data_IF_141714830693
#
_entry.id   IF_141714830693
#
_cell.length_a   1.000
_cell.length_b   1.000
_cell.length_c   1.000
_cell.angle_alpha   90.00
_cell.angle_beta   90.00
_cell.angle_gamma   90.00
#
_symmetry.space_group_name_H-M   'P 1'
#
loop_
_entity.id
_entity.type
_entity.pdbx_description
1 polymer ?
#
# COMPACT_ATOMS: atom_id res chain seq x y z
N UNK A 1 29.32 -15.71 14.77
CA UNK A 1 28.57 -15.52 15.80
C UNK A 1 27.39 -15.52 14.68
N UNK A 2 26.42 -16.79 14.98
CA UNK A 2 25.34 -16.43 14.37
C UNK A 2 24.17 -16.16 15.07
N UNK A 3 24.03 -14.41 14.50
CA UNK A 3 23.10 -13.64 15.11
C UNK A 3 21.23 -14.03 14.91
N UNK A 4 20.49 -14.88 16.01
CA UNK A 4 19.29 -15.28 15.65
C UNK A 4 18.69 -13.84 15.36
N UNK A 5 18.64 -13.75 14.30
CA UNK A 5 17.30 -12.51 14.14
C UNK A 5 16.16 -13.14 14.62
N UNK A 6 15.22 -12.40 14.88
CA UNK A 6 13.75 -12.36 15.51
C UNK A 6 13.36 -11.23 14.49
N UNK A 7 12.56 -11.71 13.85
CA UNK A 7 11.87 -11.04 12.50
C UNK A 7 10.19 -11.01 13.37
N UNK A 8 9.65 -9.43 13.56
CA UNK A 8 8.61 -9.00 14.22
C UNK A 8 7.44 -8.39 12.65
N UNK A 9 6.27 -9.07 12.84
CA UNK A 9 5.72 -8.61 11.48
C UNK A 9 4.68 -7.77 12.34
N UNK A 10 5.11 -6.65 12.17
CA UNK A 10 4.49 -5.31 12.45
C UNK A 10 2.65 -4.28 11.81
N UNK A 11 1.94 -4.98 12.20
CA UNK A 11 0.85 -4.50 11.09
C UNK A 11 0.70 -3.09 11.59
N UNK A 12 -0.28 -2.12 10.84
CA UNK A 12 -0.67 -1.14 10.85
C UNK A 12 -1.98 -1.19 12.21
N UNK A 13 -1.92 -0.44 13.04
CA UNK A 13 -2.86 0.15 14.23
C UNK A 13 -4.31 0.15 13.68
N UNK A 14 -5.09 -0.41 14.19
CA UNK A 14 -6.49 0.04 14.07
C UNK A 14 -6.87 1.37 14.22
N UNK A 15 -8.07 2.17 13.90
CA UNK A 15 -8.41 2.87 13.95
C UNK A 15 -8.63 3.75 15.49
N UNK A 16 -9.24 2.48 16.24
CA UNK A 16 -9.09 2.91 17.53
C UNK A 16 -7.85 2.92 18.09
N UNK A 17 -6.91 2.39 18.24
CA UNK A 17 -5.66 2.05 18.13
C UNK A 17 -5.36 3.55 18.50
N UNK A 18 -4.80 3.91 16.97
CA UNK A 18 -4.96 5.12 16.45
C UNK A 18 -5.56 6.24 17.35
N UNK A 19 -6.65 6.13 17.67
CA UNK A 19 -7.70 7.45 18.26
C UNK A 19 -6.77 7.60 19.57
N UNK A 20 -6.85 6.35 20.58
CA UNK A 20 -6.35 6.34 21.61
C UNK A 20 -4.56 7.06 21.82
N UNK A 21 -4.12 6.66 20.97
CA UNK A 21 -2.46 7.03 20.76
C UNK A 21 -2.57 8.38 20.60
N UNK A 22 -3.44 9.00 19.48
CA UNK A 22 -3.16 10.57 18.84
C UNK A 22 -4.39 11.22 20.16
N UNK A 23 -4.79 10.95 20.80
CA UNK A 23 -5.36 11.28 22.28
C UNK A 23 -3.99 11.73 23.23
N UNK A 24 -3.29 10.92 22.68
CA UNK A 24 -2.13 10.67 24.82
C UNK A 24 -1.21 12.08 24.03
N UNK A 25 -1.34 12.20 22.69
CA UNK A 25 -0.49 13.67 22.34
C UNK A 25 -1.12 14.45 22.28
N UNK A 26 -2.91 14.61 21.77
CA UNK A 26 -3.27 16.03 21.21
C UNK A 26 -4.80 15.49 22.25
N UNK A 27 -4.76 16.15 23.28
CA UNK A 27 -6.10 16.16 24.43
C UNK A 27 -7.52 16.20 23.33
N UNK A 28 -7.36 17.43 22.89
CA UNK A 28 -8.41 18.04 22.44
C UNK A 28 -9.37 17.59 21.13
N UNK A 29 -8.33 16.71 19.96
CA UNK A 29 -8.89 16.05 19.05
C UNK A 29 -10.00 15.83 18.47
N UNK A 30 -10.91 16.05 17.72
CA UNK A 30 -12.27 15.62 17.24
C UNK A 30 -12.31 14.25 16.88
N UNK A 31 -12.94 13.31 17.05
CA UNK A 31 -13.28 12.35 15.99
C UNK A 31 -12.86 12.10 14.48
N UNK A 32 -13.43 13.59 13.95
CA UNK A 32 -13.26 13.86 12.98
C UNK A 32 -12.23 14.03 12.13
N UNK A 33 -11.45 15.08 12.91
CA UNK A 33 -9.82 15.38 12.74
C UNK A 33 -9.62 14.16 12.42
N UNK A 34 -8.99 12.99 13.86
CA UNK A 34 -8.55 12.18 13.67
C UNK A 34 -8.34 10.95 12.69
N UNK A 35 -10.23 10.37 12.06
CA UNK A 35 -10.62 9.61 11.27
C UNK A 35 -9.68 10.81 9.78
N UNK A 36 -9.74 11.80 9.81
CA UNK A 36 -8.50 12.41 8.25
C UNK A 36 -7.48 12.40 8.67
N UNK A 37 -6.93 12.30 9.51
CA UNK A 37 -5.52 12.12 10.25
C UNK A 37 -5.40 10.46 9.41
N UNK A 38 -5.92 9.95 9.94
CA UNK A 38 -6.40 8.24 10.05
C UNK A 38 -6.11 7.86 8.43
N UNK A 39 -7.08 8.43 7.83
CA UNK A 39 -7.16 8.39 6.42
C UNK A 39 -5.96 8.70 5.21
N UNK A 40 -5.04 10.18 5.94
CA UNK A 40 -4.11 10.26 5.50
C UNK A 40 -3.13 10.07 5.63
N UNK A 41 -2.34 9.64 6.73
CA UNK A 41 -1.18 8.97 7.21
C UNK A 41 -1.67 7.79 7.33
N UNK A 42 -2.46 6.43 7.36
CA UNK A 42 -2.88 5.59 7.91
C UNK A 42 -2.58 5.12 9.18
N UNK A 43 -2.50 4.08 9.60
CA UNK A 43 -2.01 3.60 10.99
C UNK A 43 -0.69 3.18 11.77
N UNK A 44 0.19 3.37 10.59
CA UNK A 44 1.60 2.79 10.86
C UNK A 44 2.35 3.02 12.02
N UNK A 45 2.25 2.25 13.27
CA UNK A 45 3.41 2.63 14.32
C UNK A 45 3.94 3.23 14.92
N UNK A 46 5.13 4.06 13.94
CA UNK A 46 6.46 4.35 13.80
C UNK A 46 5.57 6.03 13.76
N UNK A 47 4.69 5.72 13.25
CA UNK A 47 4.26 7.92 12.99
C UNK A 47 3.56 8.33 14.52
N UNK A 48 3.94 7.57 15.49
CA UNK A 48 3.32 8.06 16.97
C UNK A 48 4.72 8.50 17.15
N UNK A 49 5.64 8.26 16.55
CA UNK A 49 7.14 8.96 17.19
C UNK A 49 7.13 10.27 16.87
N UNK A 50 6.63 10.59 15.57
CA UNK A 50 6.53 11.76 14.46
C UNK A 50 5.84 12.65 15.02
N UNK A 51 4.62 12.32 16.34
CA UNK A 51 3.62 13.22 16.66
C UNK A 51 2.67 13.77 15.29
N UNK A 52 2.50 12.52 14.62
CA UNK A 52 1.82 12.30 13.30
C UNK A 52 2.11 14.30 12.48
N UNK A 53 3.26 14.64 12.72
CA UNK A 53 4.04 16.10 12.25
C UNK A 53 3.66 15.45 10.78
N UNK A 54 3.11 16.47 10.30
CA UNK A 54 2.48 16.72 8.75
C UNK A 54 3.88 16.04 7.22
N UNK A 55 5.18 16.81 7.65
CA UNK A 55 5.85 16.35 6.90
C UNK A 55 6.88 15.64 7.16
N UNK A 56 7.53 15.26 8.28
CA UNK A 56 7.95 14.24 8.87
C UNK A 56 7.24 13.15 8.64
N UNK A 57 6.16 12.86 8.63
CA UNK A 57 4.73 11.69 8.53
C UNK A 57 4.68 11.37 7.01
N UNK A 58 4.77 12.15 6.13
CA UNK A 58 4.94 12.42 4.46
C UNK A 58 5.93 11.52 4.35
N UNK A 59 7.27 12.19 4.25
CA UNK A 59 8.33 11.49 4.24
C UNK A 59 8.51 10.21 5.01
N UNK A 60 9.11 10.00 5.71
CA UNK A 60 8.44 8.36 6.23
C UNK A 60 7.79 7.63 5.79
N UNK A 61 6.65 7.87 5.14
CA UNK A 61 5.39 7.04 4.73
C UNK A 61 6.09 6.92 2.65
N UNK A 62 7.06 7.97 2.27
CA UNK A 62 7.66 8.09 1.27
C UNK A 62 8.91 7.17 1.38
N UNK A 63 9.89 6.85 2.32
CA UNK A 63 10.67 6.04 2.34
C UNK A 63 10.28 4.80 2.32
N UNK A 64 9.61 4.45 3.85
CA UNK A 64 8.56 3.02 3.40
C UNK A 64 8.24 2.75 2.29
N UNK A 65 7.82 3.48 0.93
CA UNK A 65 6.93 3.09 -0.21
C UNK A 65 8.27 3.19 -1.17
N UNK A 66 9.42 4.18 -1.06
CA UNK A 66 10.39 3.69 -1.99
C UNK A 66 11.09 2.42 -1.51
N UNK A 67 11.38 1.87 0.27
CA UNK A 67 12.21 0.89 0.15
C UNK A 67 11.38 -0.44 -0.54
N UNK A 68 9.77 -0.67 0.01
CA UNK A 68 9.23 -1.24 -0.63
C UNK A 68 9.63 -1.74 -2.00
N UNK A 69 9.36 -1.03 -2.71
CA UNK A 69 9.54 -0.88 -4.09
C UNK A 69 10.80 -1.26 -4.42
N UNK A 70 11.80 -0.73 -3.89
CA UNK A 70 13.37 -0.79 -4.58
C UNK A 70 14.11 -2.52 -4.24
N UNK A 71 13.98 -2.29 -2.98
CA UNK A 71 13.99 -3.99 -2.04
C UNK A 71 13.28 -5.00 -2.48
N UNK A 72 12.09 -4.98 -1.90
CA UNK A 72 11.03 -5.92 -1.88
C UNK A 72 10.49 -6.81 -3.57
N UNK A 73 10.19 -5.25 -4.58
CA UNK A 73 9.62 -5.78 -5.28
C UNK A 73 10.73 -6.10 -7.02
N UNK A 74 11.22 -4.86 -7.09
CA UNK A 74 12.51 -4.98 -7.87
C UNK A 74 13.49 -6.00 -7.99
N UNK A 75 14.26 -6.00 -6.59
CA UNK A 75 15.06 -7.31 -6.50
C UNK A 75 14.97 -8.51 -6.50
N UNK A 76 13.77 -8.69 -5.57
CA UNK A 76 13.10 -10.28 -5.41
C UNK A 76 12.53 -10.50 -6.47
N UNK A 77 12.12 -9.56 -7.68
CA UNK A 77 11.08 -10.28 -8.90
C UNK A 77 12.24 -9.69 -10.20
N UNK A 78 13.05 -9.52 -9.99
CA UNK A 78 14.04 -8.92 -11.19
C UNK A 78 13.09 -7.84 -12.55
N UNK A 79 12.38 -7.62 -12.25
CA UNK A 79 11.58 -6.43 -12.21
C UNK A 79 12.42 -5.40 -13.21
N UNK A 80 12.16 -5.43 -15.01
CA UNK A 80 12.86 -5.05 -15.86
C UNK A 80 12.54 -3.35 -15.88
N UNK A 81 11.51 -3.39 -15.85
CA UNK A 81 10.57 -2.05 -15.99
C UNK A 81 9.60 -1.40 -14.85
N UNK A 82 10.43 -0.74 -14.24
CA UNK A 82 10.06 0.28 -12.66
C UNK A 82 9.40 1.14 -12.85
N UNK A 83 9.13 1.86 -14.39
CA UNK A 83 8.10 3.10 -14.99
C UNK A 83 6.89 1.88 -15.08
N UNK A 84 6.99 0.74 -15.51
CA UNK A 84 5.41 0.00 -15.73
C UNK A 84 4.68 -0.40 -14.45
N UNK A 85 5.59 -0.38 -13.28
CA UNK A 85 5.35 -1.41 -11.90
C UNK A 85 4.28 0.00 -11.40
N UNK A 86 5.36 1.26 -11.79
CA UNK A 86 4.79 2.45 -10.86
C UNK A 86 3.70 3.08 -11.31
N UNK A 87 2.96 3.18 -12.49
CA UNK A 87 2.04 3.22 -12.96
C UNK A 87 1.25 2.16 -12.92
N UNK A 88 1.34 0.98 -12.94
CA UNK A 88 0.20 0.09 -12.58
C UNK A 88 -0.13 0.58 -10.93
N UNK A 89 0.72 0.64 -9.73
CA UNK A 89 0.85 0.72 -8.50
C UNK A 89 -0.38 1.93 -8.56
N UNK A 90 0.00 3.23 -9.10
CA UNK A 90 -0.88 4.17 -9.23
C UNK A 90 -2.58 4.37 -9.84
N UNK A 91 -2.63 3.13 -10.90
CA UNK A 91 -3.37 2.65 -11.86
C UNK A 91 -4.58 2.03 -10.49
N UNK A 92 -4.11 1.38 -9.76
CA UNK A 92 -4.06 0.55 -8.25
C UNK A 92 -4.90 1.37 -7.59
N UNK A 93 -3.98 2.27 -7.10
CA UNK A 93 -4.57 3.66 -6.24
C UNK A 93 -5.22 4.13 -6.61
N UNK A 94 -5.73 4.43 -7.72
CA UNK A 94 -6.91 5.48 -8.30
C UNK A 94 -7.77 4.81 -8.41
N UNK A 95 -8.05 3.23 -8.24
CA UNK A 95 -9.07 2.22 -8.35
C UNK A 95 -9.43 1.90 -7.11
N UNK A 96 -8.74 2.42 -5.76
CA UNK A 96 -9.26 1.46 -4.71
C UNK A 96 -10.74 1.70 -4.71
N UNK A 97 -11.46 0.98 -3.96
CA UNK A 97 -12.56 0.39 -3.78
C UNK A 97 -13.47 0.46 -5.09
N UNK A 98 -12.83 0.09 -6.28
CA UNK A 98 -13.79 -0.12 -7.29
C UNK A 98 -13.24 -1.34 -7.93
N UNK A 99 -14.00 -2.42 -8.76
CA UNK A 99 -13.53 -3.51 -9.17
C UNK A 99 -12.76 -2.98 -10.55
N UNK A 100 -11.34 -3.79 -11.01
CA UNK A 100 -10.74 -3.52 -11.80
C UNK A 100 -10.61 -5.11 -12.55
N UNK A 101 -10.10 -5.25 -13.55
CA UNK A 101 -9.33 -6.59 -14.09
C UNK A 101 -8.28 -6.46 -15.13
N UNK A 102 -6.97 -7.55 -14.90
CA UNK A 102 -6.29 -7.23 -15.66
C UNK A 102 -6.07 -6.75 -17.02
N UNK A 103 -7.21 -7.21 -17.55
CA UNK A 103 -7.59 -7.17 -19.08
C UNK A 103 -8.23 -5.15 -18.88
N UNK A 104 -8.76 -5.04 -17.87
CA UNK A 104 -9.21 -3.14 -17.91
C UNK A 104 -7.78 -2.66 -17.87
N UNK A 105 -7.10 -2.75 -17.11
CA UNK A 105 -5.60 -2.59 -16.93
C UNK A 105 -4.78 -2.48 -18.50
N UNK A 106 -4.99 -3.46 -19.21
CA UNK A 106 -4.34 -3.79 -20.30
C UNK A 106 -4.65 -2.82 -21.52
N UNK A 107 -5.85 -2.66 -21.18
CA UNK A 107 -6.72 -1.81 -22.11
C UNK A 107 -6.21 0.08 -22.07
N UNK A 108 -6.46 0.67 -20.37
CA UNK A 108 -5.80 1.21 -20.41
C UNK A 108 -4.32 1.63 -20.52
N UNK A 109 -3.48 0.98 -20.61
CA UNK A 109 -2.36 1.36 -21.11
C UNK A 109 -1.80 1.77 -22.48
N UNK A 110 -2.70 0.35 -23.32
CA UNK A 110 -3.43 0.35 -24.79
C UNK A 110 -3.47 2.10 -25.33
N UNK A 111 -4.41 2.64 -24.56
CA UNK A 111 -4.73 3.81 -24.57
C UNK A 111 -3.87 4.91 -24.48
N UNK A 112 -2.79 4.66 -23.39
CA UNK A 112 -1.62 5.58 -23.32
C UNK A 112 -0.48 4.96 -24.28
N UNK A 113 -0.58 4.40 -24.99
CA UNK A 113 0.39 4.04 -26.34
C UNK A 113 1.36 3.18 -25.82
N UNK A 114 1.01 2.26 -24.83
CA UNK A 114 2.09 1.35 -24.37
C UNK A 114 1.69 -0.06 -24.41
N UNK A 115 2.12 -0.81 -25.09
CA UNK A 115 1.39 -2.13 -25.03
C UNK A 115 2.02 -3.09 -23.70
N UNK A 116 0.92 -3.83 -23.11
CA UNK A 116 1.26 -4.53 -21.63
C UNK A 116 0.53 -6.02 -22.07
N UNK A 117 0.88 -7.06 -21.94
CA UNK A 117 0.35 -8.46 -21.79
C UNK A 117 -0.42 -8.42 -20.14
N UNK A 118 -1.37 -9.18 -20.33
CA UNK A 118 -2.14 -8.94 -19.00
C UNK A 118 -1.77 -9.90 -17.86
N UNK A 119 -0.43 -11.02 -18.59
CA UNK A 119 0.30 -11.74 -17.94
C UNK A 119 1.35 -10.67 -17.33
N UNK A 120 1.83 -10.06 -17.77
CA UNK A 120 3.01 -9.09 -16.90
C UNK A 120 2.38 -8.38 -16.03
N UNK A 121 0.63 -7.77 -16.44
CA UNK A 121 0.36 -7.08 -14.98
C UNK A 121 -0.03 -8.01 -14.11
N UNK A 122 -0.63 -9.00 -14.36
CA UNK A 122 -0.77 -10.12 -13.29
C UNK A 122 0.75 -10.55 -12.15
N UNK A 123 1.92 -10.86 -12.60
CA UNK A 123 3.02 -10.96 -12.32
C UNK A 123 3.36 -9.85 -11.51
N UNK A 124 2.86 -8.88 -12.19
CA UNK A 124 3.39 -7.16 -10.80
C UNK A 124 2.27 -6.91 -9.91
N UNK A 125 0.86 -7.21 -10.40
CA UNK A 125 0.20 -7.34 -9.15
C UNK A 125 0.72 -8.44 -8.09
N UNK A 126 1.05 -9.89 -8.24
CA UNK A 126 1.35 -10.59 -7.52
C UNK A 126 2.79 -10.20 -6.87
N UNK A 127 3.57 -9.36 -7.61
CA UNK A 127 5.09 -8.83 -6.91
C UNK A 127 4.39 -8.12 -5.83
N UNK A 128 3.49 -6.99 -5.90
CA UNK A 128 2.69 -5.94 -5.26
C UNK A 128 2.00 -7.12 -3.90
N UNK A 129 1.64 -7.61 -4.04
CA UNK A 129 1.26 -8.15 -3.02
C UNK A 129 2.16 -9.38 -2.17
N UNK A 130 2.99 -10.25 -2.54
CA UNK A 130 4.03 -10.82 -1.72
C UNK A 130 5.01 -9.11 -0.90
N UNK A 131 4.94 -8.31 -1.65
CA UNK A 131 5.80 -7.52 -1.11
C UNK A 131 4.70 -6.74 0.40
N UNK A 132 3.83 -6.77 -0.06
CA UNK A 132 2.78 -6.69 1.44
C UNK A 132 2.21 -5.23 0.86
N UNK A 133 2.51 -4.53 -0.18
CA UNK A 133 2.21 -3.19 -0.71
C UNK A 133 0.77 -2.87 -0.47
N UNK A 134 -0.17 -3.99 -1.14
CA UNK A 134 -1.83 -4.43 -1.84
C UNK A 134 -2.14 -5.49 -1.54
N UNK A 135 -3.19 -5.12 -0.86
CA UNK A 135 -3.78 -6.86 0.16
C UNK A 135 -4.96 -6.79 -0.95
N UNK A 136 -5.43 -8.08 -1.75
CA UNK A 136 -6.46 -8.25 -2.37
C UNK A 136 -7.66 -8.89 -1.75
N UNK A 137 -8.67 -8.04 -1.86
CA UNK A 137 -10.12 -8.10 -1.49
C UNK A 137 -11.12 -8.88 -2.61
N UNK A 138 -11.53 -9.87 -1.88
CA UNK A 138 -12.48 -10.69 -3.07
C UNK A 138 -13.94 -10.14 -2.30
N UNK A 139 -14.21 -9.99 -3.85
CA UNK A 139 -16.04 -9.75 -3.72
C UNK A 139 -16.46 -11.23 -3.71
N UNK A 140 -17.10 -11.32 -2.41
CA UNK A 140 -17.65 -12.85 -2.04
C UNK A 140 -19.26 -13.30 -2.60
N UNK A 141 -19.77 -12.18 -3.55
CA UNK A 141 -21.07 -12.47 -4.23
C UNK A 141 -20.43 -13.60 -5.46
N UNK A 142 -19.13 -13.31 -6.15
CA UNK A 142 -18.98 -13.64 -7.11
C UNK A 142 -18.32 -15.67 -6.91
N UNK A 143 -18.39 -15.61 -5.97
CA UNK A 143 -17.78 -17.01 -5.22
C UNK A 143 -19.18 -18.01 -5.07
N UNK A 144 -20.54 -18.06 -4.69
CA UNK A 144 -21.69 -18.74 -5.31
C UNK A 144 -22.02 -19.06 -6.48
N UNK A 145 -21.60 -19.49 -7.40
CA UNK A 145 -21.96 -20.13 -8.09
C UNK A 145 -21.53 -21.47 -8.58
N UNK A 146 -21.96 -22.36 -7.72
CA UNK A 146 -22.03 -23.57 -8.07
C UNK A 146 -22.84 -24.04 -9.17
#
# INVERSE_FOLDING_TARGET
MAGRYVEFVIYPFSFKEFLETLKSIQQDVSIREAFQKYVKFGGMPFLYNLAFEEEASLQYLKDIYSSIILKDITQRNKIRDTDLLERIISYLIMNVGNNFSATSISKFFKSENRKVSVETILNYIKATEESFLIYKVFNWEKNFKC
#
